data_IF_730139388157
#
_entry.id   IF_730139388157
#
_cell.length_a   1.000
_cell.length_b   1.000
_cell.length_c   1.000
_cell.angle_alpha   90.00
_cell.angle_beta   90.00
_cell.angle_gamma   90.00
#
_symmetry.space_group_name_H-M   'P 1'
#
loop_
_entity.id
_entity.type
_entity.pdbx_description
1 polymer ?
#
# COMPACT_ATOMS: atom_id res chain seq x y z
N UNK A 1 -14.29 -51.65 -5.88
CA UNK A 1 -14.01 -51.47 -4.31
C UNK A 1 -12.87 -50.38 -4.69
N UNK A 2 -13.05 -49.13 -4.07
CA UNK A 2 -12.41 -47.91 -4.24
C UNK A 2 -12.04 -47.38 -2.76
N UNK A 3 -11.34 -48.08 -1.97
CA UNK A 3 -11.41 -47.32 -0.30
C UNK A 3 -11.03 -45.90 -0.40
N UNK A 4 -11.93 -45.34 0.12
CA UNK A 4 -11.65 -43.43 0.58
C UNK A 4 -10.64 -43.88 1.94
N UNK A 5 -9.25 -43.21 1.81
CA UNK A 5 -8.14 -42.60 3.05
C UNK A 5 -8.72 -41.38 2.93
N UNK A 6 -9.15 -41.17 4.73
CA UNK A 6 -9.56 -40.42 5.18
C UNK A 6 -8.49 -39.69 6.07
N UNK A 7 -7.77 -38.61 6.12
CA UNK A 7 -7.08 -38.49 6.91
C UNK A 7 -7.18 -37.09 8.18
N UNK A 8 -6.81 -37.30 9.45
CA UNK A 8 -7.10 -36.63 10.29
C UNK A 8 -6.41 -35.50 10.61
N UNK A 9 -7.18 -34.18 10.96
CA UNK A 9 -6.90 -32.84 11.20
C UNK A 9 -5.96 -32.94 12.92
N UNK A 10 -4.90 -32.81 12.51
CA UNK A 10 -4.27 -32.11 14.49
C UNK A 10 -4.07 -30.72 14.75
N UNK A 11 -4.61 -30.97 15.87
CA UNK A 11 -5.18 -30.08 16.83
C UNK A 11 -4.02 -29.45 17.64
N UNK A 12 -3.81 -28.45 17.53
CA UNK A 12 -2.14 -27.97 18.44
C UNK A 12 -2.60 -27.81 19.66
N UNK A 13 -2.10 -28.05 20.89
CA UNK A 13 -2.51 -27.69 22.20
C UNK A 13 -2.65 -26.45 23.29
N UNK A 14 -3.04 -25.85 23.76
CA UNK A 14 -3.80 -24.60 24.40
C UNK A 14 -2.67 -24.82 25.50
N UNK A 15 -2.21 -23.67 25.55
CA UNK A 15 -1.07 -23.27 27.16
C UNK A 15 -1.64 -22.23 27.87
N UNK A 16 -1.89 -22.00 29.12
CA UNK A 16 -2.52 -21.86 29.82
C UNK A 16 -1.43 -20.56 30.68
N UNK A 17 -2.21 -19.57 31.26
CA UNK A 17 -1.21 -18.59 31.51
C UNK A 17 -0.59 -18.53 32.79
N UNK A 18 0.72 -17.89 33.16
CA UNK A 18 1.99 -17.73 33.74
C UNK A 18 1.29 -17.00 35.12
N UNK A 19 1.18 -17.14 36.18
CA UNK A 19 0.59 -16.77 37.89
C UNK A 19 1.90 -16.38 38.42
N UNK A 20 1.65 -14.76 38.53
CA UNK A 20 3.24 -14.77 39.81
C UNK A 20 2.60 -15.32 40.73
N UNK A 21 3.75 -15.43 41.34
CA UNK A 21 3.85 -15.08 43.21
C UNK A 21 5.10 -14.82 43.37
N UNK A 22 5.05 -13.86 44.55
CA UNK A 22 5.96 -13.10 45.03
C UNK A 22 6.23 -14.77 46.24
N UNK A 23 8.11 -14.79 47.05
CA UNK A 23 8.38 -14.82 48.10
C UNK A 23 10.06 -14.65 48.34
N UNK A 24 10.23 -14.76 49.38
CA UNK A 24 11.15 -13.62 50.02
C UNK A 24 12.22 -14.43 50.75
N UNK A 25 13.63 -13.74 51.03
CA UNK A 25 14.29 -14.68 51.66
C UNK A 25 15.24 -14.94 50.84
N UNK A 26 17.42 -14.94 51.07
CA UNK A 26 17.78 -14.03 52.34
C UNK A 26 19.03 -14.04 51.57
N UNK A 27 19.59 -12.44 51.82
CA UNK A 27 21.23 -12.19 52.37
C UNK A 27 22.36 -13.46 51.55
N UNK A 28 23.07 -12.12 51.29
CA UNK A 28 24.76 -11.93 52.12
C UNK A 28 25.10 -10.76 50.53
N UNK A 29 25.69 -9.79 51.70
CA UNK A 29 26.22 -9.26 51.13
C UNK A 29 28.13 -9.14 50.72
N UNK A 30 29.38 -8.84 50.40
CA UNK A 30 29.54 -7.10 50.19
C UNK A 30 29.78 -6.11 48.75
N UNK A 31 30.05 -5.15 48.26
CA UNK A 31 30.59 -4.30 48.92
C UNK A 31 30.73 -2.89 48.50
N UNK A 32 30.26 -1.43 49.13
CA UNK A 32 30.36 -0.13 48.86
C UNK A 32 30.83 0.34 47.92
N UNK A 33 30.98 0.74 47.14
CA UNK A 33 31.34 2.34 46.21
C UNK A 33 30.01 3.09 45.76
N UNK A 34 29.56 4.70 46.92
CA UNK A 34 29.02 5.51 46.69
C UNK A 34 29.52 6.74 45.61
N UNK A 35 28.86 7.05 44.71
CA UNK A 35 29.36 8.62 44.11
C UNK A 35 27.84 8.92 44.48
N UNK A 36 27.93 10.52 44.53
CA UNK A 36 26.82 10.86 44.82
C UNK A 36 26.15 11.78 43.81
N UNK A 37 24.80 12.06 44.00
CA UNK A 37 24.04 12.53 42.72
C UNK A 37 23.86 14.01 43.03
N UNK A 38 24.47 14.68 42.26
CA UNK A 38 24.88 16.30 42.11
C UNK A 38 23.40 16.79 41.44
N UNK A 39 22.40 17.15 42.44
CA UNK A 39 21.51 17.69 41.72
C UNK A 39 21.91 19.54 41.31
N UNK A 40 22.10 19.66 39.80
CA UNK A 40 21.79 21.66 40.06
C UNK A 40 20.90 21.72 38.83
N UNK A 41 19.62 22.67 40.04
CA UNK A 41 19.07 23.79 39.08
C UNK A 41 19.80 24.80 38.24
N UNK A 42 19.87 25.36 37.01
CA UNK A 42 20.88 25.77 36.51
C UNK A 42 19.40 26.81 35.71
N UNK A 43 19.44 28.36 35.81
CA UNK A 43 18.72 29.23 35.51
C UNK A 43 18.83 29.89 34.05
N UNK A 44 18.18 29.93 33.24
CA UNK A 44 17.95 30.59 31.83
C UNK A 44 18.98 31.93 31.70
N UNK A 45 20.31 31.73 30.96
CA UNK A 45 20.80 33.04 30.41
C UNK A 45 20.41 32.90 28.57
N UNK A 46 19.76 34.04 28.27
CA UNK A 46 20.15 34.06 26.93
C UNK A 46 21.45 35.07 26.62
N UNK A 47 22.21 34.03 25.77
CA UNK A 47 23.21 34.89 25.25
C UNK A 47 22.87 35.12 23.45
N UNK A 48 23.08 36.01 22.87
CA UNK A 48 22.74 36.07 21.44
C UNK A 48 24.27 36.30 20.84
N UNK A 49 24.62 35.22 19.82
CA UNK A 49 25.54 35.33 19.13
C UNK A 49 25.22 36.00 17.77
N UNK A 50 26.62 36.75 16.99
CA UNK A 50 26.02 37.31 15.86
C UNK A 50 26.64 36.33 14.56
N UNK A 51 25.96 36.53 13.50
CA UNK A 51 26.29 35.55 12.31
C UNK A 51 26.93 36.10 11.31
N UNK A 52 28.28 35.41 11.53
CA UNK A 52 29.46 36.49 10.47
C UNK A 52 28.71 35.55 8.67
N UNK A 53 29.21 36.73 8.42
CA UNK A 53 28.24 36.91 6.59
C UNK A 53 29.19 36.30 5.63
N UNK A 54 28.84 34.95 5.37
CA UNK A 54 29.27 34.21 4.37
C UNK A 54 29.00 34.22 2.84
N UNK A 55 29.62 35.03 1.95
CA UNK A 55 29.48 35.80 0.68
C UNK A 55 29.34 34.19 -0.45
N UNK A 56 28.23 34.01 -0.78
CA UNK A 56 28.17 33.48 -2.30
C UNK A 56 28.05 34.08 -3.40
N UNK A 57 28.94 33.59 -4.43
CA UNK A 57 29.51 33.99 -5.97
C UNK A 57 27.76 33.84 -6.85
N UNK A 58 27.26 35.27 -7.41
CA UNK A 58 26.46 35.44 -8.08
C UNK A 58 26.24 34.51 -9.45
N UNK A 59 25.37 33.73 -9.73
CA UNK A 59 25.33 33.67 -10.97
C UNK A 59 23.98 34.35 -12.24
N UNK A 60 24.35 34.63 -13.39
CA UNK A 60 23.04 35.97 -13.76
C UNK A 60 22.18 35.50 -14.11
N UNK A 61 20.94 35.94 -13.97
CA UNK A 61 19.69 35.90 -14.60
C UNK A 61 19.90 35.69 -16.04
N UNK A 62 19.06 34.73 -16.84
CA UNK A 62 18.62 34.86 -18.02
C UNK A 62 17.23 35.59 -18.37
N UNK A 63 17.39 36.66 -18.80
CA UNK A 63 16.32 37.42 -19.39
C UNK A 63 15.11 37.14 -20.05
N UNK A 64 14.08 37.32 -19.25
CA UNK A 64 12.31 37.23 -20.09
C UNK A 64 12.31 38.13 -21.38
N UNK A 65 12.10 37.88 -22.16
CA UNK A 65 12.06 38.42 -23.46
C UNK A 65 10.34 38.28 -24.11
N UNK A 66 9.67 39.11 -23.74
CA UNK A 66 8.82 39.88 -24.03
C UNK A 66 7.77 39.33 -24.93
N UNK A 67 6.40 38.40 -25.01
CA UNK A 67 5.22 38.16 -25.70
C UNK A 67 4.49 39.69 -25.57
N UNK A 68 4.13 39.63 -27.40
CA UNK A 68 2.86 40.63 -27.98
C UNK A 68 2.02 40.08 -29.08
N UNK A 69 1.08 40.28 -29.17
CA UNK A 69 0.45 39.53 -30.01
C UNK A 69 0.19 40.12 -31.92
N UNK A 70 -0.50 39.04 -32.15
CA UNK A 70 -1.42 38.89 -33.56
C UNK A 70 -1.85 37.91 -34.14
N UNK A 71 -3.00 38.30 -34.42
CA UNK A 71 -4.00 37.72 -34.71
C UNK A 71 -4.00 36.78 -36.66
N UNK A 72 -4.24 35.62 -36.48
CA UNK A 72 -4.94 35.10 -37.73
C UNK A 72 -6.35 33.58 -37.53
N UNK A 73 -7.05 34.24 -38.09
CA UNK A 73 -8.54 33.48 -38.38
C UNK A 73 -8.25 32.28 -39.56
N UNK A 74 -9.04 31.12 -39.32
CA UNK A 74 -9.28 30.10 -40.16
C UNK A 74 -8.98 28.81 -40.07
N UNK A 75 -9.65 28.03 -39.76
CA UNK A 75 -9.81 26.46 -39.93
C UNK A 75 -9.08 25.54 -40.58
N UNK A 76 -9.01 24.07 -40.60
CA UNK A 76 -9.19 23.08 -40.05
C UNK A 76 -7.99 22.15 -39.88
N UNK A 77 -8.35 21.04 -38.92
CA UNK A 77 -7.48 19.81 -38.66
C UNK A 77 -6.21 20.04 -38.03
N UNK A 78 -5.92 19.79 -37.13
CA UNK A 78 -4.66 19.18 -36.19
C UNK A 78 -4.49 18.38 -35.34
N UNK A 79 -4.19 17.25 -35.36
CA UNK A 79 -4.32 16.35 -33.92
C UNK A 79 -2.97 16.91 -32.57
N UNK A 80 -3.36 16.67 -31.09
CA UNK A 80 -2.78 16.73 -30.80
C UNK A 80 -1.19 16.25 -30.85
N UNK A 81 -0.51 17.20 -31.01
CA UNK A 81 1.04 16.59 -31.09
C UNK A 81 1.46 17.13 -28.97
N UNK A 82 0.83 16.04 -27.98
CA UNK A 82 1.94 16.32 -26.96
C UNK A 82 3.67 16.31 -26.87
N UNK A 83 4.41 17.28 -27.07
CA UNK A 83 5.92 17.22 -26.68
C UNK A 83 6.28 15.73 -25.84
N UNK A 84 6.74 14.73 -25.83
CA UNK A 84 7.20 13.93 -24.56
C UNK A 84 8.23 14.49 -25.41
N UNK A 85 9.60 14.66 -24.10
CA UNK A 85 11.20 13.97 -24.37
C UNK A 85 11.17 13.04 -24.29
N UNK A 86 11.39 12.38 -25.70
CA UNK A 86 12.15 11.21 -25.81
C UNK A 86 13.76 11.49 -25.27
N UNK A 87 13.78 10.30 -24.53
CA UNK A 87 15.01 9.72 -23.85
C UNK A 87 15.46 8.63 -24.64
N UNK A 88 16.23 8.75 -25.58
CA UNK A 88 16.69 7.73 -26.26
C UNK A 88 17.56 6.50 -25.51
N UNK A 89 16.87 5.55 -25.16
CA UNK A 89 17.86 4.11 -24.91
C UNK A 89 18.14 3.66 -26.04
N UNK A 90 19.40 3.95 -26.21
CA UNK A 90 19.98 3.21 -27.07
C UNK A 90 20.48 1.77 -26.71
N UNK A 91 19.47 0.62 -26.94
CA UNK A 91 19.86 -0.47 -26.30
C UNK A 91 21.11 -1.19 -27.21
N UNK A 92 22.26 -0.98 -26.50
CA UNK A 92 23.99 -1.58 -27.33
C UNK A 92 23.59 -2.92 -26.95
N UNK A 93 23.01 -4.08 -27.56
CA UNK A 93 23.00 -5.28 -27.92
C UNK A 93 24.54 -5.62 -28.95
N UNK A 94 25.35 -5.91 -27.79
CA UNK A 94 26.95 -6.17 -28.23
C UNK A 94 26.47 -8.12 -28.70
N UNK A 95 26.51 -7.96 -29.79
CA UNK A 95 26.19 -9.19 -30.67
C UNK A 95 27.75 -10.05 -30.48
N UNK A 96 28.01 -10.57 -29.94
CA UNK A 96 29.32 -12.03 -29.65
C UNK A 96 29.15 -12.55 -30.60
N UNK A 97 29.84 -11.76 -31.85
CA UNK A 97 29.92 -13.05 -32.98
C UNK A 97 31.17 -13.93 -32.62
N UNK A 98 31.01 -15.24 -32.42
CA UNK A 98 31.82 -15.88 -32.24
C UNK A 98 32.87 -16.43 -33.82
N UNK A 99 34.05 -15.73 -33.54
CA UNK A 99 34.79 -16.22 -35.05
C UNK A 99 35.60 -17.14 -34.44
N UNK A 100 35.27 -18.45 -35.25
CA UNK A 100 36.14 -19.55 -35.14
C UNK A 100 36.97 -19.62 -36.89
N UNK A 101 38.20 -19.65 -36.74
CA UNK A 101 38.70 -20.61 -37.68
C UNK A 101 38.98 -20.08 -38.77
N UNK A 102 39.88 -19.02 -39.16
CA UNK A 102 40.72 -19.13 -40.81
C UNK A 102 42.30 -19.06 -40.48
N UNK A 103 42.60 -20.33 -40.30
CA UNK A 103 44.48 -20.49 -39.97
C UNK A 103 44.38 -20.67 -41.39
N UNK A 104 44.86 -19.34 -42.24
CA UNK A 104 45.84 -19.23 -43.51
C UNK A 104 46.89 -18.69 -43.19
N UNK A 105 48.49 -19.66 -42.82
CA UNK A 105 49.68 -19.68 -42.94
C UNK A 105 49.92 -18.28 -44.06
N UNK A 106 50.37 -17.80 -43.27
CA UNK A 106 51.58 -16.63 -44.58
C UNK A 106 52.98 -16.79 -43.63
N UNK A 107 54.17 -17.08 -43.74
CA UNK A 107 55.67 -17.21 -43.44
C UNK A 107 55.91 -16.09 -44.09
N UNK A 108 56.73 -15.50 -43.55
CA UNK A 108 58.29 -14.38 -43.40
C UNK A 108 57.66 -13.16 -43.05
N UNK A 109 57.95 -12.45 -41.30
CA UNK A 109 58.99 -12.40 -41.08
C UNK A 109 59.12 -11.98 -39.55
N UNK A 110 60.18 -13.10 -39.56
CA UNK A 110 60.45 -13.02 -38.16
C UNK A 110 61.78 -12.42 -37.85
N UNK A 111 61.45 -10.98 -37.52
CA UNK A 111 62.85 -10.05 -36.95
C UNK A 111 62.35 -9.99 -35.39
N UNK A 112 63.73 -10.92 -34.76
CA UNK A 112 64.10 -11.04 -33.70
C UNK A 112 64.62 -9.63 -33.37
N UNK A 113 63.30 -9.04 -32.81
CA UNK A 113 63.78 -7.88 -31.21
C UNK A 113 64.27 -8.85 -29.94
N UNK A 114 65.41 -9.22 -29.60
CA UNK A 114 66.02 -9.65 -28.72
C UNK A 114 64.65 -8.89 -27.36
N UNK A 115 63.91 -9.47 -26.63
CA UNK A 115 63.19 -8.90 -25.81
C UNK A 115 63.87 -8.58 -24.65
N UNK A 116 64.03 -7.19 -23.71
CA UNK A 116 64.98 -6.71 -22.74
C UNK A 116 65.36 -8.03 -22.17
N UNK A 117 64.27 -8.85 -21.49
CA UNK A 117 64.82 -9.69 -20.74
C UNK A 117 65.64 -11.18 -21.37
N UNK A 118 65.39 -11.37 -22.38
CA UNK A 118 66.48 -12.05 -22.62
C UNK A 118 68.01 -11.51 -23.56
N UNK A 119 68.04 -10.28 -23.65
CA UNK A 119 69.31 -9.58 -23.46
C UNK A 119 70.02 -9.92 -21.64
N UNK A 120 69.13 -9.52 -21.17
CA UNK A 120 69.80 -9.91 -19.64
C UNK A 120 69.90 -10.95 -19.15
N UNK A 121 68.68 -12.78 -19.92
CA UNK A 121 69.22 -13.38 -19.39
C UNK A 121 70.96 -13.92 -20.49
N UNK A 122 70.71 -13.49 -21.07
CA UNK A 122 72.12 -13.75 -22.35
C UNK A 122 73.43 -13.08 -21.61
N UNK A 123 73.24 -11.85 -21.16
CA UNK A 123 74.31 -11.34 -20.12
C UNK A 123 74.76 -12.02 -18.90
N UNK A 124 73.34 -12.51 -18.22
CA UNK A 124 73.50 -13.33 -17.12
C UNK A 124 74.48 -15.28 -17.15
N UNK A 125 74.12 -15.27 -18.81
CA UNK A 125 74.62 -16.77 -19.01
C UNK A 125 76.00 -16.44 -19.21
N UNK A 126 76.27 -15.23 -19.54
CA UNK A 126 77.89 -15.19 -19.94
C UNK A 126 78.57 -14.51 -18.65
N UNK A 127 77.81 -13.91 -17.90
CA UNK A 127 78.39 -13.70 -16.46
C UNK A 127 78.72 -14.85 -15.55
N UNK A 128 78.10 -16.02 -15.76
CA UNK A 128 78.16 -16.87 -14.79
C UNK A 128 79.05 -18.12 -15.94
N UNK A 129 79.46 -17.91 -17.00
CA UNK A 129 80.45 -18.53 -17.80
C UNK A 129 81.56 -18.02 -17.42
N UNK A 130 81.71 -16.85 -17.13
CA UNK A 130 83.21 -15.94 -17.04
C UNK A 130 83.38 -16.02 -15.49
N UNK A 131 82.76 -16.51 -14.16
CA UNK A 131 82.79 -16.26 -13.34
C UNK A 131 82.98 -15.05 -12.90
N UNK A 132 82.06 -14.21 -13.44
CA UNK A 132 81.97 -12.87 -12.90
C UNK A 132 81.06 -13.01 -12.06
N UNK A 133 81.28 -12.66 -10.85
CA UNK A 133 80.00 -13.14 -9.78
C UNK A 133 79.49 -11.63 -9.22
N UNK A 134 80.16 -10.31 -9.38
CA UNK A 134 79.89 -9.02 -9.63
C UNK A 134 78.69 -8.61 -10.43
N UNK A 135 78.91 -8.94 -11.62
CA UNK A 135 78.00 -8.59 -12.76
C UNK A 135 76.23 -9.36 -12.43
N UNK A 136 76.78 -10.86 -11.78
CA UNK A 136 75.18 -12.03 -11.59
C UNK A 136 75.10 -11.45 -10.51
N UNK A 137 75.39 -10.67 -9.28
CA UNK A 137 74.90 -9.87 -8.24
C UNK A 137 74.18 -8.46 -8.88
N UNK A 138 74.60 -8.07 -9.61
CA UNK A 138 74.09 -6.53 -9.74
C UNK A 138 72.49 -6.78 -10.78
N UNK A 139 72.73 -8.10 -11.15
CA UNK A 139 71.27 -8.60 -12.15
C UNK A 139 70.44 -9.20 -11.57
N UNK A 140 70.89 -9.99 -10.67
CA UNK A 140 70.27 -10.17 -9.28
C UNK A 140 69.20 -9.32 -8.39
N UNK A 141 69.95 -8.33 -8.42
CA UNK A 141 69.56 -7.18 -7.45
C UNK A 141 68.79 -6.57 -8.16
N UNK A 142 68.77 -6.59 -10.07
CA UNK A 142 67.76 -5.49 -10.83
C UNK A 142 66.51 -6.51 -10.68
N UNK A 143 66.97 -7.84 -10.99
CA UNK A 143 65.36 -8.48 -10.84
C UNK A 143 64.94 -8.68 -9.90
N UNK A 144 65.13 -8.93 -9.03
CA UNK A 144 64.78 -8.57 -7.58
C UNK A 144 63.89 -7.35 -7.24
N UNK A 145 64.21 -6.10 -7.40
CA UNK A 145 63.71 -4.83 -7.85
C UNK A 145 62.48 -4.43 -8.69
N UNK A 146 62.72 -4.87 -9.97
CA UNK A 146 61.28 -5.53 -11.09
C UNK A 146 60.24 -6.35 -10.38
N UNK A 147 60.89 -7.87 -9.43
CA UNK A 147 60.24 -7.98 -9.25
C UNK A 147 58.57 -8.01 -7.91
N UNK A 148 59.62 -6.97 -6.84
CA UNK A 148 59.09 -6.04 -6.10
C UNK A 148 58.48 -4.85 -6.61
N UNK A 149 58.81 -4.16 -7.32
CA UNK A 149 57.84 -3.23 -8.39
C UNK A 149 56.10 -3.99 -8.78
N UNK A 150 56.98 -5.16 -9.79
CA UNK A 150 55.38 -5.78 -9.71
C UNK A 150 54.78 -6.64 -8.82
N UNK A 151 55.43 -6.75 -8.07
CA UNK A 151 54.27 -7.28 -6.85
C UNK A 151 53.65 -5.58 -6.19
N UNK A 152 53.82 -5.12 -6.32
CA UNK A 152 53.53 -3.52 -5.51
C UNK A 152 52.23 -3.21 -7.02
N UNK A 153 52.61 -3.50 -8.20
CA UNK A 153 51.36 -3.03 -9.08
C UNK A 153 50.71 -3.93 -8.83
N UNK A 154 50.41 -5.11 -8.65
CA UNK A 154 49.64 -6.13 -8.71
C UNK A 154 48.95 -6.16 -7.88
N UNK A 155 49.61 -5.61 -6.03
CA UNK A 155 48.65 -5.25 -5.08
C UNK A 155 47.98 -4.22 -5.40
N UNK A 156 47.86 -3.00 -6.05
CA UNK A 156 47.74 -1.79 -6.25
C UNK A 156 46.57 -2.18 -7.21
N UNK A 157 46.66 -2.95 -8.32
CA UNK A 157 45.35 -3.34 -9.37
C UNK A 157 44.46 -4.05 -8.35
N UNK A 158 45.04 -5.47 -7.28
CA UNK A 158 43.94 -6.14 -6.94
C UNK A 158 43.37 -4.79 -5.74
N UNK A 159 44.09 -3.85 -5.52
CA UNK A 159 43.08 -3.21 -4.26
C UNK A 159 41.69 -2.19 -4.94
N UNK A 160 42.24 -1.57 -6.49
CA UNK A 160 41.45 -0.86 -7.20
C UNK A 160 40.05 -2.02 -7.75
N UNK A 161 40.38 -3.14 -8.17
CA UNK A 161 39.46 -3.66 -8.64
C UNK A 161 38.74 -4.11 -7.44
N UNK A 162 39.20 -4.55 -6.24
CA UNK A 162 38.42 -4.80 -5.10
C UNK A 162 36.86 -3.40 -5.22
N UNK A 163 38.27 -2.28 -4.66
CA UNK A 163 37.30 -0.94 -4.81
C UNK A 163 35.86 -0.76 -5.37
N UNK A 164 36.59 -1.02 -6.49
CA UNK A 164 35.37 -1.18 -7.88
C UNK A 164 34.55 -2.02 -7.73
N UNK A 165 34.86 -2.98 -7.47
CA UNK A 165 33.80 -4.43 -7.37
C UNK A 165 32.52 -3.66 -6.20
N UNK A 166 33.05 -3.34 -5.22
CA UNK A 166 31.92 -2.73 -4.24
C UNK A 166 31.46 -1.14 -4.45
N UNK A 167 31.97 -0.79 -5.33
CA UNK A 167 31.07 0.24 -5.96
C UNK A 167 29.99 0.07 -6.84
N UNK A 168 30.59 -0.63 -7.55
CA UNK A 168 29.73 -1.77 -8.46
C UNK A 168 28.01 -2.10 -7.81
N UNK A 169 28.80 -3.40 -7.18
CA UNK A 169 27.43 -3.30 -6.22
C UNK A 169 26.62 -2.44 -5.47
N UNK A 170 27.74 -1.54 -4.79
CA UNK A 170 26.52 -0.18 -4.59
C UNK A 170 25.62 0.53 -5.73
N UNK A 171 26.15 1.05 -6.61
CA UNK A 171 25.07 1.46 -7.86
C UNK A 171 23.94 0.25 -7.98
N UNK A 172 24.64 -1.16 -8.40
CA UNK A 172 22.95 -1.63 -8.39
C UNK A 172 22.39 -2.10 -7.39
N UNK A 173 22.47 -2.05 -6.05
CA UNK A 173 21.44 -2.14 -5.24
C UNK A 173 20.89 -0.78 -5.39
N UNK A 174 21.53 0.85 -4.98
CA UNK A 174 21.12 2.00 -5.52
C UNK A 174 19.81 1.92 -6.69
N UNK A 175 20.18 1.17 -7.86
CA UNK A 175 19.18 1.48 -8.95
C UNK A 175 18.49 0.57 -8.48
N UNK A 176 18.15 -0.63 -8.18
CA UNK A 176 17.25 -1.64 -7.68
C UNK A 176 16.54 -1.11 -6.24
N UNK A 177 16.91 -0.40 -5.82
CA UNK A 177 16.39 0.60 -4.55
C UNK A 177 15.37 1.67 -5.30
N UNK A 178 16.04 2.45 -6.54
CA UNK A 178 15.07 3.41 -7.15
C UNK A 178 14.16 3.03 -8.12
N UNK A 179 14.41 1.34 -8.69
CA UNK A 179 13.01 1.00 -9.38
C UNK A 179 12.09 0.64 -8.44
N UNK A 180 12.45 -0.11 -7.59
CA UNK A 180 11.09 -0.19 -6.28
C UNK A 180 10.77 1.07 -5.87
N UNK A 181 11.48 1.79 -5.40
CA UNK A 181 10.81 2.74 -5.01
C UNK A 181 9.84 3.69 -6.12
N UNK A 182 10.64 3.83 -7.22
CA UNK A 182 9.35 3.98 -8.64
C UNK A 182 8.20 3.43 -8.80
N UNK A 183 8.20 1.87 -8.59
CA UNK A 183 7.07 1.13 -8.87
C UNK A 183 6.15 1.66 -7.69
N UNK A 184 6.56 1.88 -6.36
CA UNK A 184 5.99 2.02 -5.30
C UNK A 184 5.22 3.04 -5.62
N UNK A 185 6.15 4.47 -6.28
CA UNK A 185 5.46 5.59 -5.61
C UNK A 185 4.05 5.75 -7.13
N UNK A 186 4.41 5.38 -8.05
CA UNK A 186 3.26 4.85 -8.78
C UNK A 186 2.29 4.06 -8.49
N UNK A 187 2.10 3.29 -8.19
CA UNK A 187 1.36 2.62 -6.72
C UNK A 187 0.45 3.73 -6.03
N UNK A 188 1.18 4.22 -5.69
CA UNK A 188 0.87 5.05 -4.02
C UNK A 188 -0.01 6.20 -4.49
N UNK A 189 0.75 6.72 -6.00
CA UNK A 189 -0.06 7.21 -6.69
C UNK A 189 -1.52 7.66 -6.99
N UNK A 190 -1.65 6.27 -7.82
CA UNK A 190 -2.77 5.76 -8.19
C UNK A 190 -3.73 5.53 -7.24
N UNK A 191 -3.68 5.06 -5.66
CA UNK A 191 -4.20 4.48 -4.96
C UNK A 191 -4.25 5.95 -4.45
N UNK A 192 -3.49 7.27 -4.06
CA UNK A 192 -3.88 8.22 -3.60
C UNK A 192 -5.26 9.01 -4.49
N UNK A 193 -4.97 8.96 -5.59
CA UNK A 193 -6.19 9.37 -6.63
C UNK A 193 -7.52 8.84 -6.35
N UNK A 194 -7.16 7.37 -6.28
CA UNK A 194 -9.02 6.52 -5.89
C UNK A 194 -9.27 7.23 -4.57
N UNK A 195 -8.73 7.25 -3.94
CA UNK A 195 -8.85 7.42 -2.12
C UNK A 195 -9.22 8.86 -2.11
N UNK A 196 -8.90 9.95 -3.11
CA UNK A 196 -9.51 11.04 -2.88
C UNK A 196 -10.92 11.03 -3.42
N UNK A 197 -10.90 10.32 -4.83
CA UNK A 197 -11.94 10.23 -5.76
C UNK A 197 -13.32 9.64 -4.26
N UNK A 198 -12.68 9.17 -3.64
CA UNK A 198 -13.83 8.40 -2.87
C UNK A 198 -13.85 8.90 -1.47
N UNK A 199 -13.19 9.85 -1.28
CA UNK A 199 -13.54 10.89 -0.30
C UNK A 199 -14.58 12.00 -0.42
N UNK A 200 -14.58 12.14 -1.51
CA UNK A 200 -15.28 13.81 -2.82
C UNK A 200 -16.80 12.71 -2.87
N UNK A 201 -16.61 11.67 -3.40
CA UNK A 201 -17.90 10.85 -3.42
C UNK A 201 -18.69 10.94 -2.29
N UNK A 202 -17.98 9.98 -0.89
CA UNK A 202 -18.85 10.41 0.33
C UNK A 202 -19.32 11.25 0.48
N UNK A 203 -18.46 12.49 0.17
CA UNK A 203 -19.35 14.00 1.39
C UNK A 203 -20.31 14.41 0.08
N UNK A 204 -20.62 13.67 -1.03
CA UNK A 204 -21.37 13.75 -2.04
C UNK A 204 -22.95 12.95 -1.80
N UNK A 205 -22.79 11.87 -1.29
CA UNK A 205 -23.31 10.82 -0.64
C UNK A 205 -25.16 10.95 0.17
N UNK A 206 -24.55 12.23 1.43
CA UNK A 206 -25.77 12.52 2.19
C UNK A 206 -26.75 13.55 0.91
N UNK A 207 -26.21 14.38 0.39
CA UNK A 207 -27.25 14.66 -1.08
C UNK A 207 -27.94 13.70 -2.11
N UNK A 208 -27.29 12.53 -2.10
CA UNK A 208 -28.58 11.62 -3.03
C UNK A 208 -29.32 11.45 -1.80
N UNK A 209 -29.02 11.05 -0.45
CA UNK A 209 -30.37 10.58 0.26
C UNK A 209 -31.09 11.31 0.36
N UNK A 210 -30.86 12.83 0.16
CA UNK A 210 -32.01 13.94 0.59
C UNK A 210 -32.85 13.84 -0.67
N UNK A 211 -32.29 13.32 -1.56
CA UNK A 211 -32.77 12.91 -3.06
C UNK A 211 -33.86 11.61 -2.85
N UNK A 212 -33.48 10.54 -2.21
CA UNK A 212 -34.22 9.91 -1.80
C UNK A 212 -35.52 9.77 -0.54
N UNK A 213 -35.16 10.64 -0.10
CA UNK A 213 -35.75 10.97 1.07
C UNK A 213 -36.88 11.88 0.60
N UNK A 214 -36.33 13.16 -0.16
CA UNK A 214 -37.80 13.49 -0.63
C UNK A 214 -38.64 12.95 -1.62
N UNK A 215 -38.19 12.16 -2.75
CA UNK A 215 -39.20 11.27 -3.62
C UNK A 215 -40.37 10.40 -2.22
N UNK A 216 -39.67 10.32 -1.48
CA UNK A 216 -41.01 9.15 -0.70
C UNK A 216 -41.69 9.96 0.10
N UNK A 217 -41.37 11.51 0.10
CA UNK A 217 -42.39 12.42 0.74
C UNK A 217 -43.60 13.16 -0.29
N UNK A 218 -43.07 13.04 -1.57
CA UNK A 218 -43.32 13.90 -2.59
C UNK A 218 -45.03 12.80 -3.01
N UNK A 219 -45.95 13.41 -2.35
CA UNK A 219 -47.36 13.22 -2.62
C UNK A 219 -48.00 14.00 -3.98
N UNK A 220 -48.27 13.37 -4.85
CA UNK A 220 -48.65 14.25 -6.14
C UNK A 220 -50.16 13.77 -6.11
N UNK A 221 -50.91 15.27 -5.56
CA UNK A 221 -52.22 15.12 -5.64
C UNK A 221 -53.13 16.14 -6.90
N UNK A 222 -51.73 17.28 -7.23
CA UNK A 222 -52.13 18.00 -8.61
C UNK A 222 -51.41 17.64 -9.70
N UNK A 223 -51.97 18.34 -10.85
CA UNK A 223 -51.10 18.14 -11.69
C UNK A 223 -49.87 19.52 -12.22
N UNK A 224 -49.66 20.30 -11.06
CA UNK A 224 -48.69 20.75 -11.58
C UNK A 224 -47.42 20.35 -10.41
N UNK A 225 -47.73 19.51 -9.84
CA UNK A 225 -46.65 18.82 -8.64
C UNK A 225 -46.43 17.74 -9.43
N UNK A 226 -47.45 17.10 -10.46
CA UNK A 226 -46.67 16.54 -11.61
C UNK A 226 -45.58 16.70 -12.47
N UNK A 227 -45.64 17.89 -12.76
CA UNK A 227 -44.41 18.78 -12.84
C UNK A 227 -43.29 18.95 -12.77
N UNK A 228 -42.90 19.33 -11.31
CA UNK A 228 -42.53 19.02 -10.58
C UNK A 228 -41.64 17.78 -10.20
N UNK A 229 -42.33 16.86 -10.21
CA UNK A 229 -42.17 15.35 -9.81
C UNK A 229 -41.05 14.85 -11.15
N UNK A 230 -41.87 15.41 -12.39
CA UNK A 230 -40.99 14.67 -13.36
C UNK A 230 -39.86 16.08 -13.25
N UNK A 231 -39.77 17.01 -13.17
CA UNK A 231 -38.29 17.53 -13.43
C UNK A 231 -36.98 17.21 -12.51
N UNK A 232 -37.85 16.64 -11.11
CA UNK A 232 -37.40 16.48 -9.64
C UNK A 232 -36.25 14.77 -10.70
N UNK A 233 -37.48 13.58 -10.81
CA UNK A 233 -36.89 13.03 -11.35
C UNK A 233 -35.91 12.78 -12.50
N UNK A 234 -35.74 13.73 -13.75
CA UNK A 234 -34.68 13.97 -14.39
C UNK A 234 -33.58 14.24 -13.76
N UNK A 235 -33.34 15.28 -12.69
CA UNK A 235 -32.10 15.54 -12.33
C UNK A 235 -31.82 14.55 -11.41
N UNK A 236 -32.48 13.63 -10.75
CA UNK A 236 -32.08 12.51 -10.22
C UNK A 236 -31.21 11.31 -11.01
N UNK A 237 -32.02 11.25 -12.11
CA UNK A 237 -31.58 10.76 -13.28
C UNK A 237 -29.84 10.84 -13.78
N UNK A 238 -30.13 12.23 -13.94
CA UNK A 238 -28.75 12.87 -14.35
C UNK A 238 -27.61 13.19 -13.71
N UNK A 239 -27.87 13.08 -11.62
CA UNK A 239 -27.58 12.70 -11.05
C UNK A 239 -26.70 11.11 -10.87
N UNK A 240 -27.26 10.30 -10.86
CA UNK A 240 -26.97 8.93 -11.31
C UNK A 240 -26.01 8.78 -12.26
N UNK A 241 -26.13 8.90 -13.25
CA UNK A 241 -25.43 9.07 -14.65
C UNK A 241 -23.94 9.30 -14.57
N UNK A 242 -24.19 10.82 -13.79
CA UNK A 242 -23.13 11.28 -13.38
C UNK A 242 -22.19 10.57 -12.47
N UNK A 243 -23.12 9.60 -11.38
CA UNK A 243 -22.42 8.98 -10.20
C UNK A 243 -21.42 7.74 -11.21
N UNK A 244 -22.17 7.05 -12.19
CA UNK A 244 -21.99 5.45 -12.89
C UNK A 244 -20.82 6.33 -13.70
N UNK A 245 -20.83 6.90 -14.23
CA UNK A 245 -19.69 8.02 -15.11
C UNK A 245 -18.18 7.65 -14.70
N UNK A 246 -18.77 8.43 -13.39
CA UNK A 246 -17.17 8.05 -12.28
C UNK A 246 -16.92 6.64 -12.00
N UNK A 247 -17.87 6.13 -12.35
CA UNK A 247 -17.76 4.40 -11.73
C UNK A 247 -17.75 3.84 -10.93
N UNK A 248 -18.81 4.74 -9.53
CA UNK A 248 -19.80 5.10 -8.47
C UNK A 248 -21.11 4.09 -8.74
N UNK A 249 -20.88 2.67 -8.27
CA UNK A 249 -22.23 2.04 -8.49
C UNK A 249 -22.80 1.86 -7.58
N UNK A 250 -24.44 1.43 -7.10
CA UNK A 250 -24.94 1.11 -6.36
C UNK A 250 -24.71 0.04 -5.96
N UNK A 251 -25.18 -0.37 -4.59
CA UNK A 251 -25.00 -1.99 -4.19
C UNK A 251 -26.42 -2.34 -4.36
N UNK A 252 -26.52 -3.79 -4.99
CA UNK A 252 -27.32 -4.34 -5.10
C UNK A 252 -28.03 -4.78 -3.69
N UNK A 253 -29.49 -4.59 -3.19
CA UNK A 253 -29.52 -5.22 -1.77
C UNK A 253 -30.72 -5.95 -1.63
N UNK A 254 -32.23 -5.37 -2.56
CA UNK A 254 -32.91 -6.29 -2.03
C UNK A 254 -33.22 -7.62 -2.63
N UNK A 255 -33.42 -8.82 -2.34
CA UNK A 255 -33.69 -10.06 -2.68
C UNK A 255 -31.81 -10.94 -2.80
N UNK A 256 -31.19 -10.16 -2.29
CA UNK A 256 -29.93 -10.85 -2.43
C UNK A 256 -29.65 -11.13 -0.83
N UNK A 257 -28.54 -12.59 -1.00
CA UNK A 257 -28.08 -12.55 0.19
C UNK A 257 -27.20 -11.59 0.89
N UNK A 258 -27.34 -11.56 2.77
CA UNK A 258 -26.61 -10.39 3.06
C UNK A 258 -25.12 -10.75 3.21
N UNK A 259 -24.37 -10.06 2.91
CA UNK A 259 -22.81 -9.65 3.01
C UNK A 259 -22.64 -8.87 3.63
N UNK A 260 -22.06 -9.04 4.97
CA UNK A 260 -21.19 -8.20 5.78
C UNK A 260 -20.37 -7.31 5.55
N UNK A 261 -19.50 -8.05 4.24
CA UNK A 261 -18.55 -6.60 3.71
C UNK A 261 -19.29 -5.88 3.36
N UNK A 262 -20.60 -5.69 2.59
CA UNK A 262 -21.42 -4.73 1.79
C UNK A 262 -22.13 -4.26 2.15
N UNK A 263 -22.69 -4.43 3.26
CA UNK A 263 -24.11 -4.26 3.69
C UNK A 263 -24.03 -3.77 5.30
N UNK A 264 -24.91 -2.86 6.22
CA UNK A 264 -25.02 -2.79 7.21
C UNK A 264 -26.60 -3.42 7.65
N UNK A 265 -26.60 -4.48 8.65
CA UNK A 265 -27.76 -5.02 8.91
C UNK A 265 -28.53 -4.02 10.55
N UNK A 266 -29.04 -2.98 9.89
CA UNK A 266 -30.03 -2.37 11.46
C UNK A 266 -30.82 -3.68 12.02
N UNK A 267 -31.92 -4.04 11.50
CA UNK A 267 -32.94 -4.50 12.06
C UNK A 267 -32.87 -6.06 11.43
N UNK A 268 -33.36 -6.90 12.08
CA UNK A 268 -34.11 -8.33 11.68
C UNK A 268 -35.23 -8.70 12.14
N UNK A 269 -36.03 -9.21 10.57
CA UNK A 269 -37.64 -9.03 10.78
C UNK A 269 -37.70 -10.80 10.55
N UNK A 270 -38.87 -11.27 11.13
CA UNK A 270 -39.34 -12.91 10.80
C UNK A 270 -39.99 -12.34 9.51
N UNK A 271 -39.60 -13.18 8.59
CA UNK A 271 -40.20 -13.21 7.18
C UNK A 271 -40.73 -14.62 6.87
N UNK A 272 -42.23 -14.51 5.91
CA UNK A 272 -42.42 -16.13 5.68
C UNK A 272 -42.21 -15.75 4.39
N UNK A 273 -41.51 -14.99 3.44
CA UNK A 273 -41.22 -14.96 2.34
C UNK A 273 -39.95 -14.95 1.72
N UNK A 274 -39.36 -15.02 2.64
CA UNK A 274 -37.98 -14.75 2.53
C UNK A 274 -37.02 -15.91 3.38
N UNK A 275 -36.09 -16.38 2.80
CA UNK A 275 -35.51 -17.65 3.89
C UNK A 275 -34.16 -16.26 4.50
N UNK A 276 -33.57 -17.00 6.05
CA UNK A 276 -32.55 -16.71 6.78
C UNK A 276 -31.57 -15.64 6.22
N UNK A 277 -31.35 -14.69 6.44
CA UNK A 277 -29.90 -13.92 6.00
C UNK A 277 -30.54 -13.20 4.26
N UNK A 278 -31.49 -13.13 4.11
CA UNK A 278 -31.94 -12.57 2.78
C UNK A 278 -32.65 -11.03 3.26
N UNK A 279 -31.81 -10.33 2.08
CA UNK A 279 -32.39 -8.98 2.67
C UNK A 279 -33.57 -8.42 2.06
N UNK A 280 -34.62 -8.46 3.10
CA UNK A 280 -36.03 -7.83 2.94
C UNK A 280 -35.87 -6.61 2.20
N UNK A 281 -35.57 -5.49 3.04
CA UNK A 281 -35.77 -4.31 2.50
C UNK A 281 -34.33 -3.02 2.94
N UNK A 282 -33.94 -2.40 2.18
CA UNK A 282 -33.29 -0.83 2.13
C UNK A 282 -33.97 -0.12 2.53
N UNK A 283 -33.11 0.59 3.97
CA UNK A 283 -33.65 1.94 4.47
C UNK A 283 -32.35 2.99 3.37
N UNK A 284 -31.15 2.54 2.93
CA UNK A 284 -30.18 3.40 2.85
C UNK A 284 -29.36 3.02 1.63
N UNK A 285 -29.28 3.49 0.38
CA UNK A 285 -28.64 3.32 -0.62
C UNK A 285 -26.89 2.80 -0.25
N UNK A 286 -26.37 1.58 -0.38
CA UNK A 286 -24.57 1.58 -0.32
C UNK A 286 -24.14 1.91 -1.47
N UNK A 287 -22.79 2.45 -1.91
CA UNK A 287 -22.46 2.70 -3.08
C UNK A 287 -21.13 2.09 -2.62
N UNK A 288 -19.80 1.85 -3.85
CA UNK A 288 -18.62 1.21 -4.22
C UNK A 288 -18.41 2.29 -5.50
N UNK A 289 -16.59 2.25 -5.49
CA UNK A 289 -16.28 3.05 -6.31
C UNK A 289 -15.35 2.00 -6.73
N UNK A 290 -15.62 1.03 -7.60
CA UNK A 290 -15.14 -0.29 -8.49
C UNK A 290 -15.06 -1.40 -7.01
N UNK A 291 -13.95 -1.33 -7.15
CA UNK A 291 -13.70 -2.74 -6.26
C UNK A 291 -13.85 -2.23 -4.44
N UNK A 292 -13.84 -0.66 -4.42
CA UNK A 292 -13.76 0.03 -2.89
C UNK A 292 -15.40 0.17 -2.50
N UNK A 293 -15.52 -0.49 -1.03
CA UNK A 293 -16.62 0.01 -0.77
C UNK A 293 -16.88 2.03 0.27
N UNK A 294 -17.58 2.69 -0.57
CA UNK A 294 -17.62 3.87 -0.19
C UNK A 294 -18.50 3.97 0.89
N UNK A 295 -19.58 3.24 1.20
CA UNK A 295 -20.57 3.44 2.32
C UNK A 295 -21.43 2.23 1.98
N UNK A 296 -21.33 1.14 3.16
CA UNK A 296 -22.26 0.35 2.75
C UNK A 296 -23.80 0.34 3.11
N UNK A 297 -24.68 -0.58 2.52
CA UNK A 297 -25.84 -0.38 2.34
C UNK A 297 -26.62 -0.27 3.54
N UNK A 298 -27.99 0.08 4.09
CA UNK A 298 -28.53 -0.07 5.55
C UNK A 298 -29.27 -1.16 5.02
N UNK A 299 -29.39 -1.93 5.83
CA UNK A 299 -30.86 -3.11 5.32
C UNK A 299 -31.12 -4.19 6.22
N UNK A 300 -32.51 -4.16 6.05
CA UNK A 300 -33.12 -5.18 7.49
C UNK A 300 -33.12 -6.31 6.20
N UNK A 301 -33.09 -7.27 7.48
CA UNK A 301 -32.58 -9.08 7.10
C UNK A 301 -33.47 -9.57 7.65
N UNK A 302 -33.89 -10.77 6.63
CA UNK A 302 -34.57 -11.91 7.30
C UNK A 302 -34.33 -12.54 8.37
N UNK A 303 -34.58 -13.00 9.38
CA UNK A 303 -34.33 -14.31 10.44
C UNK A 303 -35.52 -15.11 9.93
N UNK A 304 -35.74 -15.41 8.99
CA UNK A 304 -36.39 -16.70 8.38
C UNK A 304 -37.67 -17.01 8.62
N UNK A 305 -38.88 -17.68 8.59
CA UNK A 305 -39.69 -18.05 9.50
C UNK A 305 -39.72 -18.52 10.93
N UNK A 306 -39.77 -17.48 11.59
CA UNK A 306 -38.95 -17.45 12.96
C UNK A 306 -39.82 -18.55 13.64
N UNK A 307 -39.73 -18.81 14.71
CA UNK A 307 -40.55 -19.82 15.22
C UNK A 307 -41.80 -19.30 16.13
N UNK A 308 -42.92 -19.79 15.53
CA UNK A 308 -44.57 -19.31 15.56
C UNK A 308 -44.99 -18.59 16.56
N UNK A 309 -44.98 -17.54 16.40
CA UNK A 309 -45.38 -16.30 17.27
C UNK A 309 -46.31 -16.41 18.01
N UNK A 310 -46.46 -16.91 19.24
CA UNK A 310 -47.55 -17.17 20.10
C UNK A 310 -48.53 -15.74 20.51
N UNK A 311 -49.53 -15.67 19.16
CA UNK A 311 -50.13 -13.99 19.32
C UNK A 311 -51.57 -14.46 19.74
N UNK A 312 -51.94 -15.08 20.88
CA UNK A 312 -53.16 -15.70 21.23
C UNK A 312 -53.23 -15.73 22.72
N UNK A 313 -51.89 -15.15 23.59
CA UNK A 313 -52.20 -15.53 24.96
C UNK A 313 -52.43 -14.25 26.27
N UNK A 314 -52.24 -12.92 24.69
CA UNK A 314 -52.72 -11.09 25.80
C UNK A 314 -53.82 -11.25 26.09
N UNK A 315 -54.95 -11.32 25.28
CA UNK A 315 -55.92 -11.47 24.80
C UNK A 315 -57.03 -11.97 26.04
N UNK A 316 -56.51 -13.44 26.45
CA UNK A 316 -56.91 -14.74 27.37
C UNK A 316 -57.32 -13.99 28.99
N UNK A 317 -56.54 -13.00 29.81
CA UNK A 317 -55.90 -12.85 30.46
C UNK A 317 -57.33 -11.22 30.98
N UNK A 318 -57.58 -10.52 30.25
CA UNK A 318 -58.36 -9.41 30.41
C UNK A 318 -59.61 -9.26 30.74
N UNK A 319 -60.38 -10.56 29.57
CA UNK A 319 -61.73 -11.12 29.55
C UNK A 319 -61.85 -11.65 30.75
N UNK A 320 -61.11 -12.96 31.53
CA UNK A 320 -61.00 -13.68 33.07
C UNK A 320 -61.44 -12.81 33.89
N UNK A 321 -60.66 -11.48 33.89
CA UNK A 321 -61.15 -10.33 35.49
C UNK A 321 -62.42 -9.84 35.63
N UNK A 322 -63.12 -9.47 33.78
CA UNK A 322 -64.12 -8.91 33.84
C UNK A 322 -65.56 -9.64 34.41
N UNK A 323 -65.44 -10.91 33.88
CA UNK A 323 -66.20 -11.91 34.36
C UNK A 323 -66.64 -12.36 35.23
N UNK A 324 -65.60 -11.63 36.16
CA UNK A 324 -65.63 -12.52 37.95
C UNK A 324 -66.53 -11.06 38.63
N UNK A 325 -66.41 -10.07 38.20
CA UNK A 325 -67.46 -9.06 39.14
C UNK A 325 -68.11 -8.86 38.42
N UNK A 326 -69.22 -9.55 37.48
CA UNK A 326 -70.41 -9.16 36.98
C UNK A 326 -71.66 -10.17 37.79
N UNK A 327 -70.45 -11.33 38.78
CA UNK A 327 -71.33 -12.47 39.65
C UNK A 327 -71.55 -12.47 40.92
N UNK A 328 -71.03 -11.35 41.69
CA UNK A 328 -71.41 -10.74 43.19
C UNK A 328 -72.54 -9.96 43.08
N UNK A 329 -73.03 -9.12 42.41
CA UNK A 329 -74.47 -8.59 42.69
C UNK A 329 -76.00 -9.39 42.88
N UNK A 330 -76.03 -10.11 42.44
CA UNK A 330 -77.33 -11.02 42.03
C UNK A 330 -77.75 -11.77 42.85
N UNK A 331 -76.89 -11.77 43.89
CA UNK A 331 -77.41 -12.42 45.40
C UNK A 331 -78.06 -11.72 46.30
N UNK A 332 -78.74 -11.06 46.27
CA UNK A 332 -79.37 -10.31 47.47
C UNK A 332 -81.03 -9.63 47.10
N UNK A 333 -81.59 -10.37 46.95
CA UNK A 333 -82.95 -10.64 47.07
C UNK A 333 -84.45 -11.18 47.17
N UNK A 334 -84.10 -12.05 48.59
CA UNK A 334 -85.46 -12.62 49.28
C UNK A 334 -85.24 -12.94 51.03
N UNK A 335 -85.94 -11.93 51.32
CA UNK A 335 -86.94 -12.44 52.18
C UNK A 335 -87.62 -11.20 53.12
N UNK A 336 -89.28 -10.56 52.47
CA UNK A 336 -90.26 -11.10 53.64
C UNK A 336 -90.82 -10.65 54.56
N UNK A 337 -91.68 -9.64 54.71
CA UNK A 337 -92.38 -9.09 55.79
C UNK A 337 -92.02 -10.05 56.67
N UNK A 338 -92.53 -8.25 57.94
CA UNK A 338 -93.85 -8.74 59.06
C UNK A 338 -93.64 -7.53 60.31
N UNK A 339 -94.63 -7.06 60.42
CA UNK A 339 -95.06 -6.44 61.76
C UNK A 339 -94.94 -4.75 61.82
#
# INVERSE_FOLDING_TARGET
MATVFRTPILRPPILPPRSSSSSAAAATKPSCVAFPSFRQTATRRRTTLPLTTLRFPSIPSLRFTKFAPSAFEGDTEFSPQVQEPEVQLEDGAVDVEDSAGHNEVSEADESEESSPLQEVLQTYKEAVANNNEAIVAELESYLKSIEDEKIGLERKIASISAELSIEKDRILRISADFDNFRKRTERDRLSLVTNAQGEVMESLLPVLDNFERAKTQIKVETEGEEKINNSYQSIYKQFMEILTALGVEPVETVGKPFDPLLHEAIMREDSTEFEDDIIIQEFRKGFKLGDRLLRPSMVKVSAGPGPAKPEQAQQVEQVASENSEALKENNGSTETESS
#
